data_IF_321274051968
#
_entry.id   IF_321274051968
#
_cell.length_a   1.000
_cell.length_b   1.000
_cell.length_c   1.000
_cell.angle_alpha   90.00
_cell.angle_beta   90.00
_cell.angle_gamma   90.00
#
_symmetry.space_group_name_H-M   'P 1'
#
loop_
_entity.id
_entity.type
_entity.pdbx_description
1 polymer ?
#
# COMPACT_ATOMS: atom_id res chain seq x y z
N UNK A 1 36.67 10.99 16.24
CA UNK A 1 35.89 11.26 15.38
C UNK A 1 35.34 9.90 15.77
N UNK A 2 33.91 10.01 15.98
CA UNK A 2 33.27 8.97 16.40
C UNK A 2 33.03 7.65 15.39
N UNK A 3 33.26 6.75 15.28
CA UNK A 3 33.19 5.71 13.85
C UNK A 3 31.54 5.82 13.12
N UNK A 4 31.20 6.51 11.80
CA UNK A 4 30.06 6.26 11.44
C UNK A 4 29.68 4.95 11.10
N UNK A 5 28.55 4.55 11.76
CA UNK A 5 27.75 2.87 11.30
C UNK A 5 26.70 3.06 10.19
N UNK A 6 26.86 2.53 9.29
CA UNK A 6 25.77 2.80 8.44
C UNK A 6 24.95 0.76 8.99
N UNK A 7 23.82 1.37 8.51
CA UNK A 7 22.21 -0.05 8.88
C UNK A 7 22.81 -0.56 7.43
N UNK A 8 22.61 -1.68 7.66
CA UNK A 8 22.90 -2.96 5.77
C UNK A 8 21.24 -3.41 5.92
N UNK A 9 20.55 -3.09 4.74
CA UNK A 9 19.30 -3.90 4.64
C UNK A 9 19.51 -4.72 3.77
N UNK A 10 18.92 -6.26 3.86
CA UNK A 10 18.95 -7.40 3.63
C UNK A 10 17.39 -7.15 2.82
N UNK A 11 17.79 -7.36 0.83
CA UNK A 11 16.53 -8.27 0.41
C UNK A 11 15.28 -8.88 1.02
N UNK A 12 16.14 -9.23 1.66
CA UNK A 12 14.64 -10.90 2.25
C UNK A 12 13.73 -10.17 3.52
N UNK A 13 14.46 -8.75 3.83
CA UNK A 13 13.53 -8.17 4.73
C UNK A 13 12.67 -7.74 4.31
N UNK A 14 12.03 -7.51 3.06
CA UNK A 14 10.58 -7.48 2.39
C UNK A 14 9.67 -8.63 2.79
N UNK A 15 10.06 -9.57 2.50
CA UNK A 15 9.56 -10.93 2.60
C UNK A 15 8.86 -10.74 4.27
N UNK A 16 9.69 -10.64 4.87
CA UNK A 16 9.38 -10.95 6.44
C UNK A 16 8.41 -9.09 6.60
N UNK A 17 8.76 -8.67 6.04
CA UNK A 17 7.88 -6.83 6.80
C UNK A 17 6.38 -7.17 5.56
N UNK A 18 6.63 -8.19 4.94
CA UNK A 18 5.49 -8.14 3.72
C UNK A 18 4.25 -9.06 4.84
N UNK A 19 4.98 -10.01 4.52
CA UNK A 19 4.14 -11.80 4.93
C UNK A 19 3.70 -11.72 6.36
N UNK A 20 4.52 -11.29 6.99
CA UNK A 20 4.70 -11.69 8.90
C UNK A 20 4.03 -10.46 8.94
N UNK A 21 3.21 -9.07 8.82
CA UNK A 21 3.11 -7.95 9.76
C UNK A 21 1.69 -7.70 8.77
N UNK A 22 1.34 -8.11 7.69
CA UNK A 22 0.26 -7.67 7.29
C UNK A 22 -0.16 -9.38 7.53
N UNK A 23 -1.19 -9.66 8.62
CA UNK A 23 -2.42 -10.92 9.09
C UNK A 23 -3.16 -11.18 9.02
N UNK A 24 -3.91 -9.66 8.11
CA UNK A 24 -5.08 -9.60 8.66
C UNK A 24 -5.50 -8.88 7.71
N UNK A 25 -6.15 -9.33 6.35
CA UNK A 25 -6.90 -8.86 4.93
C UNK A 25 -7.46 -7.75 4.66
N UNK A 26 -8.46 -7.43 6.06
CA UNK A 26 -9.05 -6.31 6.15
C UNK A 26 -8.14 -5.33 6.65
N UNK A 27 -7.20 -5.45 7.58
CA UNK A 27 -5.69 -4.53 7.90
C UNK A 27 -5.61 -3.90 6.55
N UNK A 28 -5.41 -4.74 5.39
CA UNK A 28 -4.60 -4.52 4.21
C UNK A 28 -5.12 -3.96 3.19
N UNK A 29 -6.70 -4.38 3.50
CA UNK A 29 -7.55 -3.17 2.44
C UNK A 29 -7.66 -1.55 3.55
N UNK A 30 -8.04 -1.61 4.35
CA UNK A 30 -7.79 -0.82 5.34
C UNK A 30 -6.61 0.86 5.43
N UNK A 31 -5.56 -0.01 5.14
CA UNK A 31 -4.00 0.53 5.03
C UNK A 31 -4.21 1.43 3.31
N UNK A 32 -4.61 0.59 2.61
CA UNK A 32 -5.00 1.21 1.09
C UNK A 32 -5.85 2.29 1.20
N UNK A 33 -6.76 2.34 2.13
CA UNK A 33 -8.24 3.53 2.46
C UNK A 33 -7.54 4.72 3.19
N UNK A 34 -6.44 4.35 4.31
CA UNK A 34 -6.00 5.71 4.58
C UNK A 34 -4.89 6.06 3.99
N UNK A 35 -3.99 5.69 2.90
CA UNK A 35 -3.50 6.09 1.88
C UNK A 35 -3.83 7.20 1.23
N UNK A 36 -5.42 6.86 0.86
CA UNK A 36 -6.63 7.95 0.16
C UNK A 36 -6.46 9.48 1.41
N UNK A 37 -6.52 8.79 2.40
CA UNK A 37 -6.70 9.98 3.68
C UNK A 37 -5.24 11.03 3.23
N UNK A 38 -3.89 10.24 3.18
CA UNK A 38 -2.90 11.03 3.03
C UNK A 38 -2.68 11.74 2.10
N UNK A 39 -3.29 11.06 0.53
CA UNK A 39 -3.30 12.09 -0.29
C UNK A 39 -4.15 13.44 -0.15
N UNK A 40 -5.01 13.79 0.78
CA UNK A 40 -5.38 14.10 1.11
C UNK A 40 -7.13 14.46 0.11
N UNK A 41 -7.36 13.23 0.17
CA UNK A 41 -8.45 12.35 -1.24
C UNK A 41 -9.84 13.31 -0.12
N UNK A 42 -10.64 13.78 -0.64
CA UNK A 42 -11.86 14.39 -0.14
C UNK A 42 -12.77 13.19 -0.92
N UNK A 43 -13.00 12.08 -1.41
CA UNK A 43 -13.99 11.35 -2.26
C UNK A 43 -12.85 9.60 -1.98
N UNK A 44 -13.36 8.64 -1.81
CA UNK A 44 -12.05 7.40 -1.84
C UNK A 44 -13.76 6.28 -2.15
N UNK A 45 -13.72 6.14 -3.50
CA UNK A 45 -14.79 4.88 -4.00
C UNK A 45 -13.84 3.29 -3.97
N UNK A 46 -14.93 2.59 -3.25
CA UNK A 46 -14.58 1.15 -2.68
C UNK A 46 -15.42 0.30 -4.02
N UNK A 47 -14.88 -0.50 -4.71
CA UNK A 47 -15.90 -0.76 -6.40
C UNK A 47 -15.23 -2.41 -5.88
N UNK A 48 -15.90 -3.33 -6.18
CA UNK A 48 -16.29 -4.73 -5.72
C UNK A 48 -16.57 -5.28 -7.89
N UNK A 49 -15.61 -5.96 -8.44
CA UNK A 49 -16.12 -6.10 -9.24
C UNK A 49 -16.03 -7.41 -10.08
N UNK A 50 -16.70 -7.87 -10.57
CA UNK A 50 -16.61 -9.72 -11.25
C UNK A 50 -17.01 -10.59 -10.25
N UNK A 51 -17.28 -10.32 -8.49
CA UNK A 51 -17.61 -11.28 -7.61
C UNK A 51 -18.06 -12.71 -8.37
N UNK A 52 -17.44 -13.82 -7.26
CA UNK A 52 -18.22 -15.29 -7.80
C UNK A 52 -17.24 -15.60 -8.46
N UNK A 53 -16.44 -14.56 -9.42
CA UNK A 53 -15.82 -15.18 -10.68
C UNK A 53 -14.87 -15.50 -10.79
N UNK A 54 -13.21 -15.99 -11.35
CA UNK A 54 -11.96 -16.03 -11.59
C UNK A 54 -11.63 -14.75 -11.75
N UNK A 55 -12.12 -13.72 -12.01
CA UNK A 55 -11.52 -12.50 -12.73
C UNK A 55 -12.27 -11.15 -11.44
N UNK A 56 -12.49 -11.66 -10.18
CA UNK A 56 -13.27 -10.81 -9.15
C UNK A 56 -11.61 -9.72 -8.42
N UNK A 57 -12.35 -8.41 -8.62
CA UNK A 57 -11.53 -7.51 -8.43
C UNK A 57 -11.83 -6.61 -7.27
N UNK A 58 -11.36 -6.10 -6.56
CA UNK A 58 -11.62 -5.05 -5.77
C UNK A 58 -10.27 -3.65 -6.51
N UNK A 59 -11.26 -2.65 -6.56
CA UNK A 59 -10.25 -0.88 -6.64
C UNK A 59 -10.72 -0.14 -5.51
N UNK A 60 -9.69 -0.22 -5.21
CA UNK A 60 -9.91 1.67 -4.40
C UNK A 60 -9.23 2.57 -5.10
N UNK A 61 -10.11 3.73 -5.21
CA UNK A 61 -10.03 5.19 -6.18
C UNK A 61 -10.21 6.22 -5.05
N UNK A 62 -9.17 6.97 -4.94
CA UNK A 62 -9.28 7.77 -4.73
C UNK A 62 -9.47 9.17 -5.49
N UNK A 63 -9.81 10.97 -5.32
CA UNK A 63 -9.22 11.38 -6.11
C UNK A 63 -8.43 12.57 -5.40
N UNK A 64 -7.43 12.45 -4.57
CA UNK A 64 -6.28 13.04 -4.03
C UNK A 64 -5.25 13.40 -4.70
N UNK A 65 -4.20 14.13 -4.23
CA UNK A 65 -3.02 14.64 -4.97
C UNK A 65 -2.46 13.03 -5.91
N UNK A 66 -2.59 11.79 -5.38
CA UNK A 66 -1.80 10.99 -6.63
C UNK A 66 -0.25 11.26 -6.88
N UNK A 67 0.55 10.67 -7.53
CA UNK A 67 1.56 10.44 -7.94
C UNK A 67 2.10 10.73 -8.99
N UNK A 68 3.09 11.55 -9.44
CA UNK A 68 3.78 11.47 -10.65
C UNK A 68 4.11 10.09 -11.03
N UNK A 69 4.82 10.03 -12.01
CA UNK A 69 5.62 8.32 -12.47
C UNK A 69 6.98 9.29 -11.80
N UNK A 70 7.95 9.96 -11.37
CA UNK A 70 9.21 10.00 -10.86
C UNK A 70 8.68 9.65 -9.49
N UNK A 71 7.84 9.56 -8.53
CA UNK A 71 7.64 9.47 -7.44
C UNK A 71 7.19 7.98 -7.25
N UNK A 72 6.77 7.20 -8.36
CA UNK A 72 6.48 5.62 -8.47
C UNK A 72 7.61 5.06 -9.00
N UNK A 73 8.27 5.16 -9.89
CA UNK A 73 9.25 4.70 -10.83
C UNK A 73 10.87 4.26 -10.28
#
# INVERSE_FOLDING_TARGET
>A
MPEQLHFRISSALKDIIGRDLITDDYIAVFELVKNSYDAHATIVDIIFKNLNTPNTEIIIKDNGKGMTHDDIV
#
